data_IF_295170515990
#
_entry.id   IF_295170515990
#
_cell.length_a   1.000
_cell.length_b   1.000
_cell.length_c   1.000
_cell.angle_alpha   90.00
_cell.angle_beta   90.00
_cell.angle_gamma   90.00
#
_symmetry.space_group_name_H-M   'P 1'
#
loop_
_entity.id
_entity.type
_entity.pdbx_description
1 polymer ?
#
# COMPACT_ATOMS: atom_id res chain seq x y z
N UNK A 1 -12.46 24.40 17.41
CA UNK A 1 -11.43 23.24 17.49
C UNK A 1 -10.88 23.16 18.50
N UNK A 2 -10.98 21.23 18.15
CA UNK A 2 -9.95 20.99 19.86
C UNK A 2 -8.39 21.44 19.50
N UNK A 3 -7.83 21.72 20.30
CA UNK A 3 -6.28 22.00 20.33
C UNK A 3 -5.45 20.80 19.65
N UNK A 4 -4.86 21.04 19.01
CA UNK A 4 -3.78 19.48 18.29
C UNK A 4 -3.24 18.64 19.37
N UNK A 5 -3.24 19.29 20.88
CA UNK A 5 -2.49 18.84 22.11
C UNK A 5 -3.20 17.57 21.89
N UNK A 6 -4.35 18.27 22.09
CA UNK A 6 -5.92 17.27 22.73
C UNK A 6 -6.24 16.05 21.21
N UNK A 7 -5.71 16.46 20.27
CA UNK A 7 -5.97 15.53 18.93
C UNK A 7 -4.81 14.38 18.97
N UNK A 8 -3.69 14.65 19.39
CA UNK A 8 -2.48 13.76 19.40
C UNK A 8 -2.62 12.90 20.74
N UNK A 9 -3.43 13.34 21.73
CA UNK A 9 -3.98 12.46 22.70
C UNK A 9 -4.74 11.45 22.65
N UNK A 10 -6.15 11.78 21.74
CA UNK A 10 -7.04 10.76 21.05
C UNK A 10 -6.32 9.76 20.39
N UNK A 11 -5.70 9.76 19.43
CA UNK A 11 -5.11 9.21 18.47
C UNK A 11 -3.95 8.20 18.96
N UNK A 12 -2.99 8.88 20.00
CA UNK A 12 -2.14 8.03 21.11
C UNK A 12 -2.42 5.99 20.91
N UNK A 13 -3.35 6.39 21.59
CA UNK A 13 -4.08 4.79 22.10
C UNK A 13 -4.09 3.69 20.44
N UNK A 14 -4.49 4.47 19.43
CA UNK A 14 -4.81 3.68 18.16
C UNK A 14 -3.93 3.26 17.90
N UNK A 15 -2.83 4.45 18.14
CA UNK A 15 -1.13 4.14 17.21
C UNK A 15 -0.46 3.58 17.92
N UNK A 16 -0.76 3.23 19.51
CA UNK A 16 -0.41 1.79 20.22
C UNK A 16 -0.75 0.52 19.69
N UNK A 17 -1.91 0.31 19.90
CA UNK A 17 -2.58 -0.64 18.99
C UNK A 17 -2.04 -1.36 17.80
N UNK A 18 -1.97 0.03 16.50
CA UNK A 18 -1.11 -0.31 15.69
C UNK A 18 0.30 -0.88 15.29
N UNK A 19 1.10 0.34 16.40
CA UNK A 19 2.18 -0.37 16.59
C UNK A 19 2.61 -1.86 17.11
N UNK A 20 1.74 -2.37 18.20
CA UNK A 20 1.59 -3.59 18.73
C UNK A 20 1.09 -4.82 17.51
N UNK A 21 0.14 -3.93 16.69
CA UNK A 21 -0.17 -4.91 15.50
C UNK A 21 1.04 -5.08 14.68
N UNK A 22 1.59 -4.05 14.18
CA UNK A 22 2.75 -3.93 13.62
C UNK A 22 4.00 -5.50 13.86
N UNK A 23 4.25 -5.08 15.64
CA UNK A 23 5.16 -5.91 15.96
C UNK A 23 4.28 -7.25 15.73
N UNK A 24 3.44 -7.88 16.24
CA UNK A 24 2.53 -8.79 15.71
C UNK A 24 2.84 -9.64 14.53
N UNK A 25 2.71 -8.91 13.53
CA UNK A 25 2.21 -9.13 12.28
C UNK A 25 4.59 -9.73 11.80
N UNK A 26 5.01 -8.42 12.33
CA UNK A 26 6.77 -8.70 12.44
C UNK A 26 6.93 -9.66 12.50
N UNK A 27 6.48 -10.48 13.78
CA UNK A 27 6.77 -11.93 14.86
C UNK A 27 6.08 -12.47 13.83
N UNK A 28 5.20 -12.71 13.25
CA UNK A 28 4.10 -13.90 12.48
C UNK A 28 4.99 -13.72 10.74
N UNK A 29 5.48 -12.86 10.68
CA UNK A 29 6.18 -12.73 8.99
C UNK A 29 8.07 -13.33 9.42
N UNK A 30 8.48 -13.20 10.83
CA UNK A 30 9.81 -14.21 11.10
C UNK A 30 9.27 -15.58 11.34
N UNK A 31 8.18 -15.88 12.17
CA UNK A 31 7.84 -17.48 11.71
C UNK A 31 7.68 -17.69 10.41
N UNK A 32 7.06 -17.76 9.50
CA UNK A 32 6.88 -17.91 7.73
C UNK A 32 8.49 -17.21 7.54
N UNK A 33 9.33 -16.88 7.20
CA UNK A 33 10.76 -17.09 7.04
C UNK A 33 11.56 -18.06 7.92
N UNK A 34 11.20 -18.45 9.09
CA UNK A 34 12.20 -19.58 9.56
C UNK A 34 11.45 -20.94 8.67
N UNK A 35 9.86 -21.52 8.83
CA UNK A 35 9.32 -22.82 7.92
C UNK A 35 9.75 -22.21 6.30
N UNK A 36 9.77 -21.46 6.11
CA UNK A 36 10.56 -21.09 4.67
C UNK A 36 11.81 -21.75 4.19
N UNK A 37 12.82 -20.97 5.40
CA UNK A 37 14.58 -21.58 5.56
C UNK A 37 14.36 -23.36 5.74
N UNK A 38 13.20 -23.82 6.82
CA UNK A 38 13.78 -24.58 6.69
C UNK A 38 13.07 -25.76 5.72
N UNK A 39 12.14 -25.40 5.30
CA UNK A 39 11.72 -26.12 3.77
C UNK A 39 12.92 -26.24 2.31
N UNK A 40 13.21 -24.74 2.38
CA UNK A 40 14.31 -24.96 1.17
C UNK A 40 15.50 -25.59 2.30
N UNK A 41 15.89 -25.59 3.12
CA UNK A 41 17.33 -26.17 4.05
C UNK A 41 16.59 -27.80 3.59
N UNK A 42 16.03 -28.29 3.48
CA UNK A 42 15.45 -30.08 3.83
C UNK A 42 15.67 -30.31 2.01
N UNK A 43 14.95 -29.55 1.40
CA UNK A 43 14.93 -29.14 -0.01
C UNK A 43 16.65 -29.43 -0.40
N UNK A 44 17.55 -28.60 -0.36
CA UNK A 44 19.02 -28.78 -0.37
C UNK A 44 19.77 -29.52 0.08
N UNK A 45 19.11 -30.50 1.29
CA UNK A 45 20.15 -31.69 1.40
C UNK A 45 19.62 -32.80 0.87
N UNK A 46 18.08 -33.02 0.71
CA UNK A 46 17.67 -33.79 -0.66
C UNK A 46 18.12 -33.67 -1.72
N UNK A 47 18.67 -32.87 -2.28
CA UNK A 47 18.87 -32.57 -3.41
C UNK A 47 20.39 -32.78 -3.36
N UNK A 48 21.68 -32.37 -2.41
CA UNK A 48 22.74 -32.88 -2.06
C UNK A 48 23.03 -34.36 -2.37
N UNK A 49 22.49 -34.83 -1.34
CA UNK A 49 22.60 -36.36 -1.36
C UNK A 49 21.71 -37.05 -3.08
N UNK A 50 20.83 -36.74 -3.97
CA UNK A 50 20.65 -36.97 -4.98
C UNK A 50 22.08 -36.48 -6.10
N UNK A 51 22.60 -35.43 -6.05
CA UNK A 51 23.49 -35.45 -6.79
C UNK A 51 24.79 -36.09 -6.59
N UNK A 52 25.34 -36.17 -5.58
CA UNK A 52 26.41 -37.47 -5.28
C UNK A 52 25.97 -38.68 -5.60
N UNK A 53 24.95 -38.87 -5.80
CA UNK A 53 24.72 -40.30 -6.52
C UNK A 53 24.35 -40.35 -8.34
N UNK A 54 24.04 -39.61 -8.72
CA UNK A 54 23.53 -39.55 -9.88
C UNK A 54 24.27 -38.13 -11.06
N UNK A 55 25.09 -37.78 -10.45
CA UNK A 55 26.42 -36.48 -10.99
C UNK A 55 25.39 -35.69 -11.89
N UNK A 56 24.11 -35.45 -11.83
CA UNK A 56 23.13 -34.19 -12.62
C UNK A 56 22.41 -33.32 -10.89
N UNK A 57 22.57 -32.24 -11.86
CA UNK A 57 21.23 -31.24 -11.33
C UNK A 57 20.34 -31.60 -11.15
N UNK A 58 19.55 -31.84 -9.89
CA UNK A 58 17.85 -32.66 -9.84
C UNK A 58 17.47 -31.05 -9.91
N UNK A 59 16.55 -30.74 -11.30
CA UNK A 59 16.13 -30.03 -11.69
C UNK A 59 14.40 -29.90 -10.71
N UNK A 60 14.20 -30.76 -10.45
CA UNK A 60 12.91 -30.73 -9.40
C UNK A 60 13.06 -29.96 -8.09
N UNK A 61 14.11 -30.17 -7.97
CA UNK A 61 14.80 -29.52 -6.15
C UNK A 61 14.80 -27.83 -6.31
N UNK A 62 15.63 -27.55 -7.92
CA UNK A 62 15.73 -25.60 -8.30
C UNK A 62 14.02 -25.41 -8.28
N UNK A 63 13.08 -26.13 -9.37
CA UNK A 63 11.64 -25.84 -9.09
C UNK A 63 11.20 -25.40 -7.85
N UNK A 64 11.00 -26.70 -6.99
CA UNK A 64 10.86 -26.73 -5.64
C UNK A 64 10.85 -24.72 -4.80
N UNK A 65 12.73 -24.98 -4.90
CA UNK A 65 13.26 -23.33 -4.27
C UNK A 65 12.63 -22.27 -4.77
N UNK A 66 12.37 -22.50 -6.45
CA UNK A 66 11.78 -20.96 -7.15
C UNK A 66 9.93 -20.87 -6.62
N UNK A 67 9.56 -22.33 -6.54
CA UNK A 67 7.98 -21.91 -5.74
C UNK A 67 8.03 -21.51 -4.29
N UNK A 68 8.69 -21.91 -3.91
CA UNK A 68 9.17 -21.17 -2.54
C UNK A 68 9.52 -20.17 -2.06
N UNK A 69 10.44 -19.59 -3.51
CA UNK A 69 10.56 -17.80 -3.10
C UNK A 69 9.19 -17.41 -3.51
N UNK A 70 8.88 -17.73 -4.83
CA UNK A 70 7.55 -16.88 -5.37
C UNK A 70 6.32 -16.87 -4.17
N UNK A 71 6.19 -18.40 -3.22
CA UNK A 71 4.70 -17.94 -2.72
C UNK A 71 5.25 -16.71 -1.06
N UNK A 72 6.67 -17.05 -0.50
CA UNK A 72 7.10 -16.32 0.49
C UNK A 72 6.77 -15.32 -0.38
N UNK A 73 7.24 -14.51 -1.20
CA UNK A 73 7.32 -12.92 -1.28
C UNK A 73 5.92 -12.54 -1.12
N UNK A 74 4.95 -13.76 -2.39
CA UNK A 74 3.17 -13.40 -2.33
C UNK A 74 2.79 -13.02 -1.02
N UNK A 75 3.11 -13.68 -0.11
CA UNK A 75 2.63 -14.14 1.36
C UNK A 75 3.29 -12.49 2.28
N UNK A 76 4.62 -12.16 2.08
CA UNK A 76 4.65 -11.09 2.36
C UNK A 76 4.52 -10.03 1.50
N UNK A 77 4.05 -9.67 0.53
CA UNK A 77 3.37 -8.24 -0.28
C UNK A 77 2.51 -8.23 0.48
N UNK A 78 1.21 -9.31 0.87
CA UNK A 78 -0.04 -9.43 0.90
C UNK A 78 -0.30 -8.91 2.07
N UNK A 79 0.20 -9.35 3.15
CA UNK A 79 0.61 -9.48 4.86
C UNK A 79 0.88 -7.30 5.26
N UNK A 80 2.11 -7.16 4.25
CA UNK A 80 2.80 -5.61 4.23
C UNK A 80 1.28 -4.83 3.76
N UNK A 81 0.86 -4.96 2.53
CA UNK A 81 -0.77 -3.96 1.97
C UNK A 81 -1.32 -4.14 2.77
N UNK A 82 -2.15 -5.07 3.52
CA UNK A 82 -2.94 -5.46 4.83
C UNK A 82 -2.37 -4.52 5.73
N UNK A 83 -1.21 -4.50 6.03
CA UNK A 83 -1.32 -3.52 7.45
C UNK A 83 -1.23 -2.49 6.97
N UNK A 84 -0.35 -2.17 5.77
CA UNK A 84 -0.36 -0.40 5.24
C UNK A 84 -1.94 0.20 5.20
N UNK A 85 -3.12 -0.60 4.77
CA UNK A 85 -4.60 -0.48 4.66
C UNK A 85 -5.21 -0.05 5.96
N UNK A 86 -4.97 -1.20 6.44
CA UNK A 86 -5.68 -1.43 8.47
C UNK A 86 -4.87 0.13 8.74
N UNK A 87 -4.04 0.18 8.74
CA UNK A 87 -3.26 1.45 9.39
C UNK A 87 -4.06 2.63 8.46
N UNK A 88 -4.14 2.60 7.29
CA UNK A 88 -4.73 3.94 6.70
C UNK A 88 -6.25 4.03 6.98
N UNK A 89 -7.06 2.68 7.26
CA UNK A 89 -8.66 2.72 7.58
C UNK A 89 -8.80 3.05 8.90
N UNK A 90 -7.88 2.48 10.32
CA UNK A 90 -8.47 2.66 11.50
C UNK A 90 -7.34 3.78 11.90
N UNK A 91 -6.51 4.40 11.62
CA UNK A 91 -5.74 5.64 12.22
C UNK A 91 -6.28 6.95 11.36
N UNK A 92 -6.44 6.71 10.13
CA UNK A 92 -6.73 8.17 9.65
C UNK A 92 -7.93 8.75 9.49
N UNK A 93 -9.04 7.17 9.42
CA UNK A 93 -10.03 7.63 10.05
C UNK A 93 -10.58 8.46 11.33
N UNK A 94 -9.74 7.92 12.47
CA UNK A 94 -9.92 8.31 13.67
C UNK A 94 -9.16 9.67 14.22
N UNK A 95 -8.54 10.02 12.70
CA UNK A 95 -7.50 11.46 12.93
C UNK A 95 -9.00 12.28 12.64
N UNK A 96 -9.56 12.01 11.09
CA UNK A 96 -10.57 12.58 10.73
C UNK A 96 -12.34 12.98 12.08
N UNK A 97 -12.55 11.96 12.10
CA UNK A 97 -13.23 11.68 13.33
C UNK A 97 -13.13 12.73 14.40
N UNK A 98 -11.75 12.66 14.82
CA UNK A 98 -11.56 13.31 15.86
C UNK A 98 -11.48 14.68 15.54
N UNK A 99 -11.34 15.73 14.66
CA UNK A 99 -11.57 16.63 14.11
C UNK A 99 -13.19 17.04 14.08
N UNK A 100 -14.08 15.96 13.33
CA UNK A 100 -15.40 16.22 13.33
C UNK A 100 -16.16 14.85 13.08
N UNK A 101 -17.10 14.43 13.86
CA UNK A 101 -17.98 13.34 13.52
C UNK A 101 -18.47 13.09 12.07
N UNK A 102 -18.44 14.35 11.77
CA UNK A 102 -19.55 14.38 10.49
C UNK A 102 -18.66 14.31 9.24
N UNK A 103 -17.23 14.48 8.94
CA UNK A 103 -16.03 13.89 8.16
C UNK A 103 -15.85 12.69 7.68
N UNK A 104 -15.58 12.17 6.47
CA UNK A 104 -15.75 10.86 6.17
C UNK A 104 -14.49 10.18 5.59
N UNK A 105 -13.73 9.53 5.96
CA UNK A 105 -12.16 8.83 4.89
C UNK A 105 -12.40 8.18 4.21
N UNK A 106 -12.60 7.98 3.24
CA UNK A 106 -12.14 6.36 2.44
C UNK A 106 -11.19 6.60 1.41
N UNK A 107 -9.98 5.26 1.89
CA UNK A 107 -9.23 5.13 1.06
C UNK A 107 -8.96 5.17 -0.48
N UNK A 108 -9.86 4.61 -0.68
CA UNK A 108 -10.31 4.37 -2.02
C UNK A 108 -10.99 5.44 -2.97
N UNK A 109 -11.13 6.19 -2.38
CA UNK A 109 -12.13 7.45 -3.07
C UNK A 109 -11.23 8.34 -3.45
N UNK A 110 -11.75 9.14 -4.39
CA UNK A 110 -10.70 10.19 -5.12
C UNK A 110 -12.12 11.10 -4.82
N UNK A 111 -11.46 12.46 -5.08
CA UNK A 111 -11.83 13.51 -6.61
C UNK A 111 -12.16 12.73 -7.67
N UNK A 112 -13.30 12.81 -8.10
CA UNK A 112 -13.70 12.62 -9.66
C UNK A 112 -13.16 13.12 -10.66
N UNK A 113 -12.32 12.41 -11.64
CA UNK A 113 -11.79 13.02 -12.53
C UNK A 113 -12.57 13.90 -13.23
N UNK A 114 -13.98 13.82 -13.27
CA UNK A 114 -14.63 15.19 -13.83
C UNK A 114 -14.50 16.53 -12.99
N UNK A 115 -14.43 16.11 -11.72
CA UNK A 115 -14.45 17.39 -11.28
C UNK A 115 -13.26 17.96 -11.16
N UNK A 116 -11.90 17.02 -11.26
CA UNK A 116 -11.13 17.57 -11.62
C UNK A 116 -11.04 18.76 -12.59
N UNK A 117 -11.59 18.31 -13.79
CA UNK A 117 -11.97 18.89 -15.01
C UNK A 117 -12.95 19.97 -15.19
N UNK A 118 -13.73 19.91 -14.02
CA UNK A 118 -14.98 20.88 -14.20
C UNK A 118 -13.95 22.25 -13.45
N UNK A 119 -13.00 21.73 -12.73
CA UNK A 119 -12.68 22.86 -11.83
C UNK A 119 -11.80 24.37 -12.68
N UNK A 120 -11.13 23.72 -13.99
CA UNK A 120 -10.39 24.37 -14.37
C UNK A 120 -9.24 24.82 -14.25
N UNK A 121 -8.83 24.13 -13.44
CA UNK A 121 -7.72 24.83 -12.26
C UNK A 121 -6.48 24.30 -13.28
N UNK A 122 -6.63 22.99 -14.02
CA UNK A 122 -5.46 22.19 -14.44
C UNK A 122 -5.96 21.86 -15.82
N UNK A 123 -4.92 21.53 -16.50
CA UNK A 123 -4.80 21.24 -17.90
C UNK A 123 -5.52 19.07 -17.96
N UNK A 124 -6.85 18.79 -18.69
CA UNK A 124 -7.15 17.84 -18.91
C UNK A 124 -6.17 16.59 -18.77
N UNK A 125 -6.49 15.52 -18.01
CA UNK A 125 -5.09 15.06 -17.62
C UNK A 125 -5.79 13.59 -19.09
N UNK A 126 -4.58 12.97 -19.47
CA UNK A 126 -4.51 11.40 -19.96
C UNK A 126 -4.92 10.50 -18.56
N UNK A 127 -4.15 10.53 -18.14
CA UNK A 127 -3.80 9.46 -16.67
C UNK A 127 -4.44 10.08 -15.36
N UNK A 128 -5.39 9.33 -14.50
CA UNK A 128 -5.92 10.27 -13.81
C UNK A 128 -5.84 8.82 -12.91
N UNK A 129 -5.14 8.99 -11.24
CA UNK A 129 -5.17 8.15 -10.52
C UNK A 129 -5.42 9.02 -8.96
N UNK A 130 -5.90 8.27 -8.09
CA UNK A 130 -5.77 9.05 -6.74
C UNK A 130 -6.03 8.05 -5.46
N UNK A 131 -5.88 8.28 -4.61
CA UNK A 131 -6.12 7.95 -3.04
C UNK A 131 -6.58 8.54 -1.98
N UNK A 132 -7.37 8.09 -0.85
CA UNK A 132 -7.54 9.06 0.36
C UNK A 132 -8.71 10.05 0.20
N UNK A 133 -9.46 10.13 -0.21
CA UNK A 133 -10.26 10.57 -0.47
C UNK A 133 -11.14 10.92 1.45
N UNK A 134 -11.25 12.13 1.52
CA UNK A 134 -11.83 12.86 2.33
C UNK A 134 -12.98 14.16 2.12
N UNK A 135 -14.41 13.70 2.75
CA UNK A 135 -15.07 14.51 2.51
C UNK A 135 -16.40 15.11 3.82
N UNK A 136 -16.34 16.55 3.80
CA UNK A 136 -16.89 16.80 5.17
C UNK A 136 -17.34 18.19 4.60
N UNK A 137 -17.77 18.96 5.95
CA UNK A 137 -18.98 20.27 6.07
C UNK A 137 -18.94 20.76 7.09
N UNK A 138 -17.55 21.99 6.73
CA UNK A 138 -16.99 23.05 7.67
C UNK A 138 -18.31 24.10 7.47
N UNK A 139 -18.78 23.87 8.82
CA UNK A 139 -19.76 25.31 8.77
C UNK A 139 -20.88 25.44 7.51
N UNK A 140 -21.01 26.23 6.49
CA UNK A 140 -21.46 26.04 5.38
C UNK A 140 -20.97 25.87 4.34
N UNK A 141 -19.91 25.34 4.37
CA UNK A 141 -18.71 25.54 3.33
C UNK A 141 -18.69 23.71 2.81
N UNK A 142 -19.54 22.77 1.99
CA UNK A 142 -18.90 22.06 1.69
C UNK A 142 -17.39 21.49 1.31
N UNK A 143 -16.52 20.85 1.62
CA UNK A 143 -15.32 20.23 1.37
C UNK A 143 -14.79 18.94 0.69
N UNK A 144 -13.78 18.87 -0.08
CA UNK A 144 -13.67 17.43 -0.62
C UNK A 144 -12.19 17.29 -0.72
N UNK A 145 -11.40 16.40 -0.07
CA UNK A 145 -9.63 16.32 -0.55
C UNK A 145 -9.46 15.01 -0.74
N UNK A 146 -8.10 14.83 -1.17
CA UNK A 146 -7.85 13.58 -1.97
C UNK A 146 -6.64 13.72 -2.39
N UNK A 147 -4.94 12.52 -2.35
CA UNK A 147 -4.75 12.57 -2.96
C UNK A 147 -4.75 12.57 -4.47
N UNK A 148 -4.17 13.20 -5.65
CA UNK A 148 -4.35 13.27 -6.72
C UNK A 148 -3.10 13.34 -7.43
N UNK A 149 -2.65 12.22 -8.96
CA UNK A 149 -1.87 12.18 -9.42
C UNK A 149 -2.44 12.02 -11.32
N UNK A 150 -2.34 13.62 -11.81
CA UNK A 150 -2.83 13.60 -12.64
C UNK A 150 -1.30 13.57 -13.63
N UNK A 151 -1.37 13.03 -15.22
CA UNK A 151 -0.93 13.45 -16.26
C UNK A 151 -0.99 12.96 -16.92
N UNK A 152 -0.48 14.30 -18.49
CA UNK A 152 -0.85 14.21 -19.65
C UNK A 152 0.87 13.34 -20.57
N UNK A 153 0.00 13.23 -21.94
CA UNK A 153 0.69 12.26 -22.66
C UNK A 153 0.92 12.90 -23.82
N UNK A 154 2.34 12.98 -24.51
CA UNK A 154 3.09 13.51 -25.21
C UNK A 154 3.58 12.26 -26.31
N UNK A 155 4.02 12.60 -27.41
CA UNK A 155 3.83 11.55 -28.35
C UNK A 155 5.00 12.33 -29.38
N UNK A 156 6.61 11.96 -29.68
CA UNK A 156 7.55 11.85 -30.15
C UNK A 156 7.44 11.83 -31.93
N UNK A 157 8.10 12.31 -32.76
CA UNK A 157 7.72 11.69 -34.36
C UNK A 157 8.48 10.58 -34.46
N UNK A 158 9.00 9.84 -33.68
CA UNK A 158 9.28 8.51 -33.96
C UNK A 158 8.34 7.74 -33.32
N UNK A 159 7.03 8.40 -32.57
CA UNK A 159 6.32 7.64 -31.62
C UNK A 159 6.10 7.25 -30.63
N UNK A 160 7.68 7.66 -29.98
CA UNK A 160 7.65 7.04 -28.36
C UNK A 160 6.73 8.04 -27.56
N UNK A 161 5.81 7.62 -26.49
CA UNK A 161 4.79 8.18 -25.69
C UNK A 161 6.12 8.41 -24.64
N UNK A 162 5.66 9.73 -24.12
CA UNK A 162 6.26 10.27 -22.70
C UNK A 162 4.98 10.62 -22.20
N UNK A 163 4.81 10.44 -20.17
CA UNK A 163 4.16 11.17 -19.38
C UNK A 163 4.91 12.22 -19.08
N UNK A 164 3.61 13.16 -18.53
CA UNK A 164 4.27 14.09 -17.62
C UNK A 164 3.23 14.73 -16.90
N UNK A 165 4.08 14.91 -15.56
CA UNK A 165 2.92 15.18 -14.70
C UNK A 165 2.10 16.89 -14.72
N UNK A 166 0.63 16.92 -14.14
CA UNK A 166 -0.21 17.82 -14.30
C UNK A 166 0.15 18.19 -13.08
N UNK A 167 -0.13 17.51 -12.18
CA UNK A 167 -0.88 17.63 -10.58
C UNK A 167 -0.54 16.31 -9.64
N UNK A 168 0.46 16.54 -9.00
CA UNK A 168 0.46 15.74 -7.93
C UNK A 168 0.75 16.08 -6.46
N UNK A 169 -0.12 15.37 -6.01
CA UNK A 169 -0.12 16.05 -4.40
C UNK A 169 0.11 14.51 -3.68
N UNK A 170 0.88 14.59 -2.26
CA UNK A 170 1.25 13.63 -1.13
C UNK A 170 0.63 14.34 -0.37
N UNK A 171 -1.05 13.28 0.62
CA UNK A 171 -1.80 13.71 2.18
C UNK A 171 -0.50 12.91 2.83
#
# INVERSE_FOLDING_TARGET
>A
MKDISAIYQSIYPTLEIMEAKRRKTLRQGQNIFFVALAIVGLAGLIGFTMFQNTAQLPIPILVIIGITIIVCAIIYFYKRNKLKNAYKDEVITEIIHSIDDSFYYNRESKISEQEFKASQLFQHPDRYTGEDGIVGKLDKTDFEFSEINAEYRTQDSKGKTSYHTIFKDYL
#
